data_IF_678359590357
#
_entry.id   IF_678359590357
#
_cell.length_a   1.000
_cell.length_b   1.000
_cell.length_c   1.000
_cell.angle_alpha   90.00
_cell.angle_beta   90.00
_cell.angle_gamma   90.00
#
_symmetry.space_group_name_H-M   'P 1'
#
loop_
_entity.id
_entity.type
_entity.pdbx_description
1 polymer ?
#
# COMPACT_ATOMS: atom_id res chain seq x y z
N UNK A 1 29.12 2.99 -10.51
CA UNK A 1 28.29 2.05 -9.12
C UNK A 1 26.97 1.69 -9.77
N UNK A 2 26.95 0.55 -10.36
CA UNK A 2 25.45 0.02 -11.40
C UNK A 2 24.71 -0.07 -10.46
N UNK A 3 23.58 0.61 -10.25
CA UNK A 3 22.17 0.66 -9.92
C UNK A 3 21.66 -0.55 -10.82
N UNK A 4 21.29 -1.76 -10.39
CA UNK A 4 20.37 -2.75 -10.61
C UNK A 4 18.76 -2.22 -11.00
N UNK A 5 18.32 -1.95 -11.84
CA UNK A 5 17.17 -1.54 -11.80
C UNK A 5 15.96 -2.64 -11.53
N UNK A 6 16.75 -3.92 -11.03
CA UNK A 6 15.77 -5.02 -11.07
C UNK A 6 15.59 -5.09 -9.29
N UNK A 7 16.54 -4.35 -8.40
CA UNK A 7 16.86 -4.17 -7.06
C UNK A 7 15.97 -3.10 -6.82
N UNK A 8 15.60 -2.11 -7.63
CA UNK A 8 15.17 -0.74 -7.09
C UNK A 8 13.65 -0.62 -7.24
N UNK A 9 13.44 -1.56 -8.58
CA UNK A 9 11.69 -1.89 -8.86
C UNK A 9 10.97 -2.64 -7.68
N UNK A 10 12.10 -4.00 -6.96
CA UNK A 10 11.47 -4.54 -5.69
C UNK A 10 11.31 -3.55 -4.33
N UNK A 11 11.86 -2.22 -4.75
CA UNK A 11 11.28 -1.20 -3.23
C UNK A 11 10.23 -0.07 -3.55
N UNK A 12 9.88 -0.28 -5.15
CA UNK A 12 8.98 0.62 -4.96
C UNK A 12 7.68 0.31 -5.31
N UNK A 13 6.45 1.12 -5.40
CA UNK A 13 5.21 0.53 -4.77
C UNK A 13 4.49 -0.29 -5.73
N UNK A 14 5.26 -0.56 -7.03
CA UNK A 14 4.62 -1.97 -8.15
C UNK A 14 4.33 -2.85 -7.41
N UNK A 15 5.66 -2.85 -6.11
CA UNK A 15 6.15 -4.67 -5.56
C UNK A 15 5.30 -4.92 -4.70
N UNK A 16 4.19 -3.94 -4.24
CA UNK A 16 3.76 -4.46 -2.91
C UNK A 16 2.32 -4.17 -3.69
N UNK A 17 1.66 -3.67 -4.59
CA UNK A 17 0.28 -3.39 -5.24
C UNK A 17 -0.34 -4.59 -5.12
N UNK A 18 -0.29 -5.68 -4.90
CA UNK A 18 -0.56 -7.08 -4.93
C UNK A 18 -1.44 -7.88 -2.97
N UNK A 19 -0.53 -7.06 -2.35
CA UNK A 19 -0.75 -7.26 -0.84
C UNK A 19 -1.58 -6.41 -0.21
N UNK A 20 -2.40 -5.36 -0.89
CA UNK A 20 -3.76 -4.62 -0.94
C UNK A 20 -4.82 -5.20 -1.93
N UNK A 21 -6.01 -4.65 -1.37
CA UNK A 21 -7.08 -5.40 -2.70
C UNK A 21 -7.07 -4.14 -3.93
N UNK A 22 -7.70 -4.67 -4.88
CA UNK A 22 -7.24 -4.30 -5.98
C UNK A 22 -8.12 -3.00 -6.65
N UNK A 23 -8.61 -2.61 -5.42
CA UNK A 23 -9.83 -1.60 -5.40
C UNK A 23 -8.52 -0.43 -5.27
N UNK A 24 -7.76 -0.53 -4.73
CA UNK A 24 -6.74 0.83 -4.33
C UNK A 24 -5.59 0.77 -5.47
N UNK A 25 -5.70 -0.11 -6.18
CA UNK A 25 -4.60 0.05 -7.73
C UNK A 25 -4.26 1.11 -7.98
N UNK A 26 -5.85 2.03 -8.77
CA UNK A 26 -5.48 3.24 -8.64
C UNK A 26 -4.85 4.45 -8.09
N UNK A 27 -4.95 4.06 -7.06
CA UNK A 27 -4.52 5.17 -5.65
C UNK A 27 -2.79 5.25 -6.02
N UNK A 28 -2.51 3.71 -5.65
CA UNK A 28 -1.14 3.40 -5.70
C UNK A 28 -0.25 3.57 -7.44
N UNK A 29 -1.06 3.53 -8.12
CA UNK A 29 -0.23 4.08 -9.67
C UNK A 29 -0.08 5.23 -9.58
N UNK A 30 -0.87 6.08 -9.14
CA UNK A 30 -1.15 7.43 -9.06
C UNK A 30 0.18 7.62 -8.41
N UNK A 31 -0.08 7.42 -7.16
CA UNK A 31 1.30 7.99 -5.50
C UNK A 31 2.41 7.32 -6.48
N UNK A 32 2.73 6.05 -7.41
CA UNK A 32 3.89 5.85 -7.97
C UNK A 32 4.56 6.45 -9.26
N UNK A 33 3.30 7.26 -9.74
CA UNK A 33 3.83 8.11 -11.07
C UNK A 33 4.64 9.95 -10.32
N UNK A 34 3.78 10.15 -9.18
CA UNK A 34 4.05 11.20 -8.32
C UNK A 34 5.19 10.90 -7.80
N UNK A 35 5.59 10.13 -6.67
CA UNK A 35 6.92 9.56 -6.57
C UNK A 35 8.26 9.66 -7.11
N UNK A 36 7.84 8.81 -8.71
CA UNK A 36 8.58 8.63 -9.71
C UNK A 36 9.07 9.97 -10.50
N UNK A 37 8.06 10.46 -10.31
CA UNK A 37 8.42 11.83 -10.86
C UNK A 37 9.29 13.08 -9.92
N UNK A 38 8.93 12.66 -8.79
CA UNK A 38 10.90 13.42 -7.48
C UNK A 38 11.68 13.07 -7.79
N UNK A 39 11.56 11.32 -7.43
CA UNK A 39 13.10 10.53 -7.78
C UNK A 39 12.56 9.20 -8.78
N UNK A 40 13.23 9.06 -9.50
CA UNK A 40 12.92 7.93 -10.22
C UNK A 40 13.56 6.60 -9.20
N UNK A 41 14.51 6.52 -8.33
CA UNK A 41 15.03 5.44 -7.47
C UNK A 41 14.10 5.88 -6.18
N UNK A 42 13.44 6.49 -6.08
CA UNK A 42 12.50 6.50 -4.36
C UNK A 42 12.50 5.20 -4.33
N UNK A 43 12.66 4.87 -2.84
CA UNK A 43 12.23 3.49 -2.44
C UNK A 43 11.42 3.80 -1.18
N UNK A 44 10.66 2.97 -0.88
CA UNK A 44 9.58 2.46 0.00
C UNK A 44 10.33 1.95 1.51
N UNK A 45 10.28 2.46 2.33
CA UNK A 45 10.47 1.92 3.50
C UNK A 45 9.81 1.29 4.26
N UNK A 46 8.41 1.67 4.74
CA UNK A 46 7.34 1.26 5.03
C UNK A 46 6.18 0.71 4.39
N UNK A 47 5.34 -0.22 3.76
CA UNK A 47 4.25 -0.45 3.11
C UNK A 47 3.35 -1.22 4.29
N UNK A 48 2.37 -0.66 4.88
CA UNK A 48 1.40 -1.75 5.62
C UNK A 48 -0.08 -1.13 5.39
N UNK A 49 -1.15 -1.76 6.28
CA UNK A 49 -2.34 -1.17 6.22
C UNK A 49 -2.36 -1.40 7.57
N UNK A 50 -3.45 -0.19 7.88
CA UNK A 50 -3.44 0.34 9.40
C UNK A 50 -5.12 0.87 9.44
N UNK A 51 -5.57 0.92 10.60
CA UNK A 51 -6.75 1.31 11.18
C UNK A 51 -8.06 1.12 10.06
N UNK A 52 -7.62 0.40 8.70
CA UNK A 52 -8.53 0.21 7.17
C UNK A 52 -7.91 0.85 5.97
N UNK A 53 -6.81 1.87 6.31
CA UNK A 53 -5.89 2.67 5.25
C UNK A 53 -4.87 1.95 4.90
N UNK A 54 -3.87 2.93 4.09
CA UNK A 54 -3.24 2.57 3.54
C UNK A 54 -1.85 3.20 4.51
N UNK A 55 -0.18 2.92 5.01
CA UNK A 55 0.86 3.58 5.33
C UNK A 55 1.70 3.34 5.10
N UNK A 56 2.56 4.49 3.94
CA UNK A 56 3.73 4.57 2.78
C UNK A 56 4.47 5.26 3.50
N UNK A 57 5.63 4.67 3.69
CA UNK A 57 6.84 5.99 4.45
C UNK A 57 7.96 5.60 2.90
N UNK A 58 8.46 6.41 2.44
CA UNK A 58 9.62 7.09 1.92
C UNK A 58 11.10 7.33 2.22
N UNK A 59 11.80 6.43 1.62
CA UNK A 59 13.12 6.41 2.03
C UNK A 59 13.29 8.04 2.32
N UNK A 60 14.26 8.44 3.12
CA UNK A 60 15.30 9.48 3.24
C UNK A 60 16.14 9.71 2.16
N UNK A 61 16.16 11.20 1.43
CA UNK A 61 17.32 11.10 0.66
C UNK A 61 18.09 12.32 1.36
N UNK A 62 19.93 11.94 0.48
CA UNK A 62 20.94 12.51 0.98
C UNK A 62 21.12 13.03 -0.45
N UNK A 63 21.71 14.39 -0.24
CA UNK A 63 22.52 14.94 -1.34
C UNK A 63 23.87 15.94 -0.98
N UNK A 64 24.83 15.58 -1.39
CA UNK A 64 26.74 15.93 -1.03
C UNK A 64 26.21 15.57 0.94
N UNK A 65 25.95 14.44 1.56
CA UNK A 65 25.64 13.75 2.45
C UNK A 65 25.02 14.99 3.86
N UNK A 66 24.01 15.48 3.30
CA UNK A 66 23.32 16.50 3.73
C UNK A 66 21.71 15.36 3.57
N UNK A 67 20.86 16.06 4.73
CA UNK A 67 19.60 15.69 4.56
C UNK A 67 18.73 16.33 3.63
N UNK A 68 17.64 15.64 2.71
CA UNK A 68 16.92 16.44 1.71
C UNK A 68 15.83 16.96 2.21
N UNK A 69 15.44 17.45 3.40
CA UNK A 69 13.91 17.85 3.94
C UNK A 69 12.98 18.38 3.31
N UNK A 70 13.31 19.15 1.69
CA UNK A 70 12.22 19.34 0.99
C UNK A 70 11.67 18.29 0.20
N UNK A 71 12.65 16.97 -0.37
CA UNK A 71 12.04 15.69 -0.80
C UNK A 71 11.08 15.12 0.74
N UNK A 72 11.88 14.97 1.96
CA UNK A 72 10.86 14.41 2.18
C UNK A 72 9.83 15.23 2.94
N UNK A 73 9.69 16.34 2.99
CA UNK A 73 8.19 16.94 2.65
C UNK A 73 7.19 16.94 1.82
N UNK A 74 7.85 16.36 0.71
CA UNK A 74 7.09 16.53 -0.44
C UNK A 74 6.68 15.35 -0.66
N UNK A 75 7.65 14.18 -0.26
CA UNK A 75 6.86 12.49 -0.63
C UNK A 75 5.67 12.05 0.84
N UNK A 76 6.16 13.00 1.67
CA UNK A 76 5.62 12.71 2.96
C UNK A 76 3.55 13.30 2.58
N UNK A 77 4.09 14.57 1.77
CA UNK A 77 2.04 14.96 1.45
C UNK A 77 1.52 14.00 0.16
N UNK A 78 2.76 13.75 -0.89
CA UNK A 78 2.05 12.64 -1.49
C UNK A 78 1.59 11.25 -0.83
N UNK A 79 2.42 10.64 0.43
CA UNK A 79 1.97 9.23 0.56
C UNK A 79 0.80 9.91 1.95
N UNK A 80 0.59 10.76 2.62
CA UNK A 80 -0.84 11.33 3.07
C UNK A 80 -1.87 11.90 2.37
N UNK A 81 -1.57 11.93 1.48
CA UNK A 81 -2.98 12.10 0.44
C UNK A 81 -3.79 10.48 -0.14
N UNK A 82 -2.40 9.58 -0.62
CA UNK A 82 -2.84 8.54 -0.88
C UNK A 82 -3.56 7.71 -0.02
N UNK A 83 -2.98 8.25 1.93
CA UNK A 83 -3.19 7.48 2.91
C UNK A 83 -4.68 7.89 3.12
N UNK A 84 -5.44 9.30 3.17
CA UNK A 84 -6.58 9.81 3.16
C UNK A 84 -7.43 9.70 2.26
N UNK A 85 -7.11 9.05 0.81
CA UNK A 85 -8.01 8.28 0.16
C UNK A 85 -8.01 7.54 -0.31
N UNK A 86 -6.98 6.25 0.90
CA UNK A 86 -7.66 4.84 0.64
C UNK A 86 -8.80 4.87 2.30
N UNK A 87 -8.76 5.38 3.04
CA UNK A 87 -9.48 5.64 4.21
C UNK A 87 -11.46 5.95 3.59
N UNK A 88 -11.07 6.23 2.41
CA UNK A 88 -12.74 6.56 1.72
C UNK A 88 -12.75 5.78 0.63
N UNK A 89 -11.57 4.67 -0.08
CA UNK A 89 -11.82 4.01 -1.27
C UNK A 89 -12.22 2.57 -0.90
N UNK A 90 -13.14 2.14 -1.35
CA UNK A 90 -13.26 0.72 -1.30
C UNK A 90 -12.09 -0.19 -1.76
N UNK A 91 -11.33 -1.25 -0.56
CA UNK A 91 -10.34 -1.61 -1.22
C UNK A 91 -10.97 -2.63 -2.16
N UNK A 92 -11.78 -3.17 -2.04
CA UNK A 92 -12.06 -4.65 -3.24
C UNK A 92 -12.26 -4.09 -4.33
N UNK A 93 -12.89 -2.67 -4.45
CA UNK A 93 -13.33 -2.23 -5.63
C UNK A 93 -13.19 -0.68 -6.61
N UNK A 94 -12.74 -0.22 -5.40
CA UNK A 94 -12.92 1.29 -6.10
C UNK A 94 -13.34 2.26 -5.44
N UNK A 95 -14.48 1.30 -5.56
CA UNK A 95 -15.84 2.93 -5.09
C UNK A 95 -15.48 3.58 -4.14
N UNK A 96 -16.23 5.09 -4.01
CA UNK A 96 -16.42 5.24 -2.64
C UNK A 96 -16.87 4.33 -1.07
N UNK A 97 -15.72 3.98 -0.22
CA UNK A 97 -15.98 3.03 1.08
C UNK A 97 -16.18 4.11 2.09
N UNK A 98 -16.23 3.33 3.58
CA UNK A 98 -15.37 3.28 4.49
C UNK A 98 -15.11 2.96 5.42
N UNK A 99 -14.31 3.05 6.26
CA UNK A 99 -13.64 2.24 7.04
C UNK A 99 -14.83 1.13 7.85
N UNK A 100 -14.86 -0.05 8.43
CA UNK A 100 -15.73 -1.43 8.89
C UNK A 100 -14.49 -2.30 9.52
N UNK A 101 -15.49 -2.78 10.75
CA UNK A 101 -14.84 -3.86 11.23
C UNK A 101 -15.06 -5.20 10.29
N UNK A 102 -13.86 -5.97 10.31
CA UNK A 102 -14.22 -6.94 9.85
C UNK A 102 -13.80 -8.14 10.53
N UNK A 103 -13.99 -9.41 10.40
CA UNK A 103 -13.69 -10.74 11.70
C UNK A 103 -14.46 -11.76 11.17
N UNK A 104 -13.61 -12.72 11.66
CA UNK A 104 -14.36 -14.40 11.76
C UNK A 104 -14.76 -14.71 13.51
N UNK A 105 -14.84 -13.25 14.73
CA UNK A 105 -15.06 -13.54 15.81
C UNK A 105 -13.98 -13.77 16.96
N UNK A 106 -12.88 -14.58 16.19
CA UNK A 106 -11.65 -14.32 16.67
C UNK A 106 -10.64 -13.39 16.52
N UNK A 107 -10.37 -12.42 15.18
CA UNK A 107 -9.86 -11.30 15.23
C UNK A 107 -10.85 -10.50 14.48
N UNK A 108 -10.26 -9.35 14.86
CA UNK A 108 -11.27 -8.05 14.36
C UNK A 108 -10.35 -6.97 13.22
N UNK A 109 -10.19 -6.97 12.09
CA UNK A 109 -9.33 -6.10 11.15
C UNK A 109 -10.32 -5.13 10.96
N UNK A 110 -9.67 -4.03 10.42
CA UNK A 110 -10.67 -2.69 9.54
C UNK A 110 -9.87 -2.66 8.24
N UNK A 111 -11.18 -2.36 7.40
CA UNK A 111 -10.96 -2.45 5.49
C UNK A 111 -12.00 -1.33 5.58
N UNK A 112 -11.37 0.07 4.64
CA UNK A 112 -12.46 0.47 4.03
C UNK A 112 -13.34 -0.06 2.55
N UNK A 113 -14.52 -0.02 2.87
CA UNK A 113 -15.54 -0.72 2.29
C UNK A 113 -16.78 0.02 1.59
N UNK A 114 -17.16 -0.01 0.18
CA UNK A 114 -18.49 0.09 -0.31
C UNK A 114 -19.69 -0.82 0.72
N UNK A 115 -21.17 -0.25 0.69
CA UNK A 115 -21.86 -1.53 1.01
C UNK A 115 -22.30 -2.51 0.31
N UNK A 116 -21.75 -2.43 -1.01
CA UNK A 116 -22.03 -4.08 -1.71
C UNK A 116 -20.69 -4.82 -1.10
N UNK A 117 -19.73 -4.43 -1.29
CA UNK A 117 -18.39 -5.30 -1.19
C UNK A 117 -18.25 -5.69 0.45
N UNK A 118 -19.22 -4.92 1.38
CA UNK A 118 -19.47 -5.50 2.82
C UNK A 118 -19.78 -6.84 2.94
N UNK A 119 -21.26 -6.99 2.34
CA UNK A 119 -21.68 -8.24 2.15
C UNK A 119 -21.20 -8.90 1.15
N UNK A 120 -20.33 -9.47 0.63
CA UNK A 120 -19.39 -10.34 0.28
C UNK A 120 -18.91 -11.37 0.94
N UNK A 121 -18.79 -12.83 0.91
CA UNK A 121 -18.09 -13.53 2.05
C UNK A 121 -16.69 -13.23 0.92
N UNK A 122 -15.88 -13.16 2.15
CA UNK A 122 -14.18 -13.92 2.13
C UNK A 122 -14.24 -14.83 1.38
N UNK A 123 -13.25 -15.29 -0.05
CA UNK A 123 -13.00 -16.58 -0.28
C UNK A 123 -12.12 -16.97 1.14
N UNK A 124 -12.61 -17.83 1.77
CA UNK A 124 -11.81 -18.42 2.77
C UNK A 124 -10.36 -19.54 1.69
N UNK A 125 -9.02 -18.48 2.13
CA UNK A 125 -7.93 -19.00 1.81
C UNK A 125 -8.38 -20.65 2.65
N UNK A 126 -7.78 -21.52 1.30
CA UNK A 126 -7.74 -22.88 1.48
C UNK A 126 -6.08 -23.04 2.33
N UNK A 127 -6.06 -23.20 3.76
CA UNK A 127 -4.60 -23.92 4.03
C UNK A 127 -4.07 -24.53 3.22
N UNK A 128 -2.62 -24.17 2.50
CA UNK A 128 -2.03 -25.30 1.28
C UNK A 128 -2.01 -26.49 2.15
N UNK A 129 -2.53 -27.96 1.51
CA UNK A 129 -2.75 -28.48 2.30
C UNK A 129 -1.17 -29.37 3.08
N UNK A 130 -1.31 -29.51 4.18
CA UNK A 130 -0.16 -30.32 5.40
C UNK A 130 0.00 -31.26 4.03
N UNK A 131 1.67 -31.48 3.47
CA UNK A 131 2.45 -32.83 3.08
C UNK A 131 1.54 -33.95 4.09
N UNK A 132 1.54 -34.90 4.56
CA UNK A 132 1.39 -36.63 4.94
C UNK A 132 3.19 -36.83 5.16
N UNK A 133 3.90 -36.59 5.88
CA UNK A 133 5.03 -37.38 5.82
C UNK A 133 4.45 -39.26 5.59
N UNK A 134 5.36 -39.61 5.00
CA UNK A 134 5.68 -41.08 4.96
C UNK A 134 6.52 -41.69 5.27
#
# INVERSE_FOLDING_TARGET
MTTDPDRTAERQIPAWASTVGPGWAALLDQLHHDLTALDPDYRIEEFTTKLGGLRITVADRFVDGEFDGEFADRTAALTDVATIASEHTCEDCGAPGRIRFRGDGAFTWMRCLCDSCRTRPQAVATPAGSRPAT
#
